data_IF_644638458229
#
_entry.id   IF_644638458229
#
_cell.length_a   1.000
_cell.length_b   1.000
_cell.length_c   1.000
_cell.angle_alpha   90.00
_cell.angle_beta   90.00
_cell.angle_gamma   90.00
#
_symmetry.space_group_name_H-M   'P 1'
#
loop_
_entity.id
_entity.type
_entity.pdbx_description
1 polymer ?
#
# COMPACT_ATOMS: atom_id res chain seq x y z
N UNK A 1 -19.24 -5.22 -10.17
CA UNK A 1 -17.70 -4.94 -9.22
C UNK A 1 -17.19 -3.27 -10.59
N UNK A 2 -17.08 -2.77 -9.50
CA UNK A 2 -16.19 -1.30 -10.58
C UNK A 2 -14.46 -1.49 -9.71
N UNK A 3 -13.73 -1.16 -10.75
CA UNK A 3 -12.42 -1.08 -10.20
C UNK A 3 -11.84 0.19 -9.67
N UNK A 4 -12.64 1.45 -10.33
CA UNK A 4 -12.11 2.25 -9.34
C UNK A 4 -13.55 3.45 -9.68
N UNK A 5 -13.96 3.99 -8.13
CA UNK A 5 -15.55 4.73 -8.04
C UNK A 5 -14.91 6.07 -8.10
N UNK A 6 -15.40 6.51 -9.21
CA UNK A 6 -15.42 8.30 -9.01
C UNK A 6 -15.86 9.05 -8.19
N UNK A 7 -17.16 8.58 -7.64
CA UNK A 7 -17.74 8.93 -6.35
C UNK A 7 -16.94 8.83 -5.00
N UNK A 8 -15.84 8.76 -4.57
CA UNK A 8 -15.23 8.79 -3.83
C UNK A 8 -14.54 10.07 -3.44
N UNK A 9 -14.25 10.36 -2.37
CA UNK A 9 -13.57 11.53 -1.88
C UNK A 9 -12.27 11.06 -2.58
N UNK A 10 -11.36 12.30 -3.23
CA UNK A 10 -10.13 12.61 -3.82
C UNK A 10 -8.83 11.55 -2.84
N UNK A 11 -9.17 11.70 -1.75
CA UNK A 11 -8.30 11.01 -0.70
C UNK A 11 -8.05 9.90 -0.87
N UNK A 12 -9.31 9.05 -1.22
CA UNK A 12 -9.85 7.69 -1.11
C UNK A 12 -9.30 7.42 -2.50
N UNK A 13 -9.80 8.00 -3.18
CA UNK A 13 -9.58 7.55 -4.87
C UNK A 13 -7.79 7.38 -5.04
N UNK A 14 -7.32 8.45 -4.51
CA UNK A 14 -5.48 8.50 -4.50
C UNK A 14 -5.41 6.99 -3.50
N UNK A 15 -6.03 6.47 -2.86
CA UNK A 15 -5.71 5.44 -1.99
C UNK A 15 -5.64 4.56 -2.87
N UNK A 16 -6.88 4.21 -3.71
CA UNK A 16 -7.08 3.00 -4.31
C UNK A 16 -6.13 2.59 -5.47
N UNK A 17 -5.57 3.87 -6.28
CA UNK A 17 -4.84 3.86 -7.28
C UNK A 17 -3.33 3.60 -6.78
N UNK A 18 -2.92 4.28 -5.78
CA UNK A 18 -2.04 3.96 -5.40
C UNK A 18 -1.57 2.45 -4.42
N UNK A 19 -2.97 1.78 -4.25
CA UNK A 19 -2.95 0.33 -3.65
C UNK A 19 -3.02 -0.47 -4.83
N UNK A 20 -3.34 -0.21 -6.07
CA UNK A 20 -3.04 -1.06 -7.40
C UNK A 20 -1.80 -0.99 -7.70
N UNK A 21 -0.98 0.05 -7.72
CA UNK A 21 0.50 0.47 -8.23
C UNK A 21 1.21 0.17 -7.48
N UNK A 22 1.13 -0.24 -5.88
CA UNK A 22 1.72 -0.63 -4.53
C UNK A 22 1.66 -2.45 -4.91
N UNK A 23 0.57 -2.60 -5.14
CA UNK A 23 0.14 -3.68 -5.20
C UNK A 23 1.20 -4.61 -6.26
N UNK A 24 1.06 -3.91 -7.50
CA UNK A 24 1.51 -4.83 -8.89
C UNK A 24 3.24 -4.19 -8.84
N UNK A 25 3.59 -3.29 -8.29
CA UNK A 25 5.24 -3.17 -7.80
C UNK A 25 5.69 -4.28 -7.23
N UNK A 26 4.56 -4.42 -6.12
CA UNK A 26 4.72 -5.40 -4.94
C UNK A 26 5.07 -7.01 -5.51
N UNK A 27 4.03 -7.36 -6.38
CA UNK A 27 4.20 -8.74 -7.38
C UNK A 27 5.70 -8.89 -8.33
N UNK A 28 5.66 -7.70 -8.72
CA UNK A 28 7.47 -8.09 -9.81
C UNK A 28 8.30 -7.92 -8.71
N UNK A 29 8.37 -7.47 -7.57
CA UNK A 29 9.33 -7.43 -6.40
C UNK A 29 9.47 -8.86 -5.52
N UNK A 30 8.47 -8.99 -5.30
CA UNK A 30 8.32 -10.35 -4.90
C UNK A 30 8.93 -11.87 -5.42
N UNK A 31 8.67 -11.97 -7.01
CA UNK A 31 9.00 -12.90 -7.64
C UNK A 31 10.35 -12.45 -7.78
N UNK A 32 11.21 -11.76 -7.38
CA UNK A 32 12.80 -11.17 -7.79
C UNK A 32 13.20 -11.26 -6.58
N UNK A 33 12.50 -11.34 -5.69
CA UNK A 33 13.49 -11.57 -3.92
C UNK A 33 13.18 -12.62 -3.76
N UNK A 34 14.16 -13.54 -3.75
CA UNK A 34 14.51 -14.54 -2.89
C UNK A 34 14.90 -14.09 -1.44
N UNK A 35 14.23 -15.37 -0.91
CA UNK A 35 14.31 -15.34 0.94
C UNK A 35 13.33 -15.28 1.24
N UNK A 36 13.28 -15.67 2.73
CA UNK A 36 12.08 -15.78 4.42
C UNK A 36 10.84 -14.87 4.19
N UNK A 37 11.18 -13.45 3.58
CA UNK A 37 10.04 -12.37 3.54
C UNK A 37 9.17 -12.60 2.04
N UNK A 38 9.43 -13.03 0.94
CA UNK A 38 9.15 -13.27 -0.20
C UNK A 38 7.51 -13.69 -0.04
N UNK A 39 6.99 -14.13 0.53
CA UNK A 39 5.80 -14.89 1.03
C UNK A 39 5.12 -13.64 1.22
N UNK A 40 5.29 -13.01 2.60
CA UNK A 40 5.13 -12.11 3.42
C UNK A 40 4.82 -10.38 2.19
N UNK A 41 5.78 -10.56 1.21
CA UNK A 41 5.38 -9.50 0.41
C UNK A 41 4.73 -9.55 -0.73
N UNK A 42 4.51 -11.29 -1.36
CA UNK A 42 3.67 -11.31 -1.35
C UNK A 42 2.04 -11.59 -1.41
N UNK A 43 1.86 -11.93 -0.54
CA UNK A 43 0.82 -11.26 0.84
C UNK A 43 0.38 -9.88 0.72
N UNK A 44 1.36 -9.21 0.46
CA UNK A 44 0.94 -7.77 0.84
C UNK A 44 0.66 -7.00 -0.08
N UNK A 45 0.94 -7.74 -1.11
CA UNK A 45 0.86 -7.01 -2.93
C UNK A 45 -0.52 -7.62 -2.96
N UNK A 46 -1.06 -8.80 -2.58
CA UNK A 46 -2.16 -9.67 -3.06
C UNK A 46 -3.47 -8.56 -2.21
N UNK A 47 -3.02 -8.52 -0.94
CA UNK A 47 -3.68 -7.27 -0.06
C UNK A 47 -3.99 -6.18 -0.81
N UNK A 48 -2.37 -5.64 -1.32
CA UNK A 48 -2.94 -3.74 -1.75
C UNK A 48 -3.98 -4.22 -2.52
N UNK A 49 -3.76 -5.11 -4.03
CA UNK A 49 -4.42 -5.00 -4.97
C UNK A 49 -5.91 -5.51 -4.82
N UNK A 50 -6.29 -7.05 -3.83
CA UNK A 50 -7.31 -7.12 -3.71
C UNK A 50 -8.53 -5.79 -2.69
N UNK A 51 -7.26 -5.36 -1.77
CA UNK A 51 -7.72 -4.08 -0.70
C UNK A 51 -8.43 -2.94 -1.54
N UNK A 52 -7.42 -2.63 -2.31
CA UNK A 52 -8.00 -1.45 -3.09
C UNK A 52 -9.14 -1.71 -4.18
N UNK A 53 -9.69 -3.01 -4.51
CA UNK A 53 -10.64 -3.73 -5.59
C UNK A 53 -11.72 -3.33 -4.26
N UNK A 54 -11.79 -4.50 -3.73
CA UNK A 54 -12.36 -3.93 -1.77
C UNK A 54 -13.33 -2.64 -1.41
N UNK A 55 -12.07 -1.45 -1.29
CA UNK A 55 -12.57 -0.25 -1.43
C UNK A 55 -13.19 0.01 -2.66
N UNK A 56 -12.87 0.07 -3.68
CA UNK A 56 -13.16 0.49 -5.03
C UNK A 56 -15.43 0.27 -5.03
N UNK A 57 -15.25 -1.39 -4.08
CA UNK A 57 -16.60 -1.90 -4.01
C UNK A 57 -17.61 -1.15 -2.48
N UNK A 58 -16.77 -0.17 -2.10
CA UNK A 58 -17.56 0.12 -0.71
C UNK A 58 -17.38 -1.01 0.72
N UNK A 59 -16.41 -1.80 0.16
CA UNK A 59 -16.39 -3.07 1.32
C UNK A 59 -15.02 -2.70 2.47
N UNK A 60 -15.64 -2.66 3.78
CA UNK A 60 -14.88 -2.10 5.09
C UNK A 60 -13.59 -3.59 5.20
N UNK A 61 -14.26 -4.60 4.73
CA UNK A 61 -12.59 -5.81 4.48
C UNK A 61 -11.78 -5.32 3.44
N UNK A 62 -12.23 -4.77 2.60
CA UNK A 62 -11.21 -3.93 1.35
C UNK A 62 -10.23 -3.45 1.93
N UNK A 63 -11.09 -2.28 2.61
CA UNK A 63 -10.24 -0.83 3.62
C UNK A 63 -9.38 -2.03 4.55
N UNK A 64 -9.76 -2.58 5.48
CA UNK A 64 -8.93 -3.06 6.66
C UNK A 64 -7.57 -4.26 5.69
N UNK A 65 -8.01 -4.79 4.56
CA UNK A 65 -7.14 -5.65 3.80
C UNK A 65 -5.82 -4.38 2.96
N UNK A 66 -6.19 -3.43 2.64
CA UNK A 66 -5.51 -2.47 2.33
C UNK A 66 -4.75 -1.49 3.04
N UNK A 67 -4.99 -1.38 4.71
CA UNK A 67 -4.82 -0.75 5.51
C UNK A 67 -3.64 -1.64 5.54
N UNK A 68 -3.93 -2.84 6.12
CA UNK A 68 -3.23 -3.71 7.08
C UNK A 68 -1.77 -3.88 6.07
N UNK A 69 -1.94 -4.15 4.15
CA UNK A 69 -1.10 -4.37 3.23
C UNK A 69 -0.51 -3.10 3.57
N UNK A 70 -0.85 -1.88 3.42
CA UNK A 70 -0.16 -0.58 3.14
C UNK A 70 0.83 -0.86 4.30
N UNK A 71 0.67 -1.01 5.46
CA UNK A 71 1.50 -0.85 7.07
C UNK A 71 2.90 -2.08 6.42
N UNK A 72 2.16 -3.21 5.95
CA UNK A 72 3.20 -3.74 6.09
C UNK A 72 4.44 -3.30 4.81
N UNK A 73 4.21 -2.74 4.33
CA UNK A 73 4.77 -2.54 2.94
C UNK A 73 5.65 -1.82 3.32
N UNK A 74 5.04 -0.85 3.80
CA UNK A 74 5.91 0.60 4.71
C UNK A 74 6.78 -0.14 5.49
N UNK A 75 6.79 -0.75 6.28
CA UNK A 75 7.67 -0.99 7.70
C UNK A 75 8.85 -1.95 6.44
N UNK A 76 8.40 -2.56 5.42
CA UNK A 76 9.39 -3.33 5.24
C UNK A 76 10.58 -2.24 4.48
N UNK A 77 10.22 -1.20 3.55
CA UNK A 77 10.57 -0.34 2.98
C UNK A 77 11.55 0.78 4.14
N UNK A 78 11.17 0.81 5.11
CA UNK A 78 11.59 1.76 5.86
C UNK A 78 12.65 0.85 6.62
N UNK A 79 12.72 -0.33 6.70
CA UNK A 79 13.55 -1.38 7.27
C UNK A 79 14.97 -1.31 6.48
N UNK A 80 14.67 -1.76 5.01
CA UNK A 80 15.62 -1.44 4.04
C UNK A 80 16.48 -0.15 4.01
N UNK A 81 15.80 1.09 4.59
CA UNK A 81 16.49 2.35 4.75
C UNK A 81 17.26 2.40 5.47
N UNK A 82 16.57 1.82 6.86
CA UNK A 82 17.99 2.10 8.04
C UNK A 82 19.08 0.81 7.87
N UNK A 83 18.60 -0.41 7.07
CA UNK A 83 19.48 -1.01 6.97
C UNK A 83 20.59 -0.66 5.42
N UNK A 84 19.88 0.30 4.88
CA UNK A 84 20.86 0.85 3.41
C UNK A 84 21.58 1.81 4.38
N UNK A 85 21.62 2.63 5.04
CA UNK A 85 21.99 4.13 5.89
C UNK A 85 23.64 3.25 6.13
N UNK A 86 23.90 1.87 6.43
CA UNK A 86 24.89 1.33 6.88
C UNK A 86 25.54 1.18 5.93
N UNK A 87 25.28 1.62 4.47
CA UNK A 87 26.39 0.94 3.28
C UNK A 87 26.39 1.88 2.34
N UNK A 88 26.04 3.40 3.13
CA UNK A 88 26.60 4.55 2.79
C UNK A 88 25.72 5.58 1.86
N UNK A 89 25.59 6.91 1.57
CA UNK A 89 24.64 7.89 1.28
C UNK A 89 24.14 7.64 0.08
N UNK A 90 24.84 7.06 -0.97
CA UNK A 90 23.70 6.80 -1.70
C UNK A 90 23.29 5.50 -2.16
N UNK A 91 23.11 4.27 -1.23
CA UNK A 91 22.07 3.68 -0.96
C UNK A 91 21.21 3.76 -0.54
N UNK A 92 20.96 4.74 0.65
CA UNK A 92 20.26 5.48 1.96
C UNK A 92 18.68 6.19 0.94
N UNK A 93 20.22 7.10 -0.27
CA UNK A 93 18.78 8.26 -0.86
C UNK A 93 17.90 7.18 -1.42
N UNK A 94 18.49 6.27 -2.45
CA UNK A 94 18.04 4.95 -3.26
C UNK A 94 16.76 4.52 -2.63
N UNK A 95 16.81 4.58 -1.24
CA UNK A 95 15.80 3.71 -0.47
C UNK A 95 14.50 4.49 0.29
N UNK A 96 15.37 5.66 1.03
CA UNK A 96 14.33 7.18 0.70
C UNK A 96 13.42 7.23 -0.47
N UNK A 97 14.02 7.00 -1.37
CA UNK A 97 12.82 7.80 -2.97
C UNK A 97 11.60 6.37 -2.73
N UNK A 98 12.46 5.60 -2.74
CA UNK A 98 11.35 3.85 -2.87
C UNK A 98 10.15 3.81 -1.73
N UNK A 99 10.60 4.35 -0.66
CA UNK A 99 9.54 4.78 0.55
C UNK A 99 8.57 5.52 0.45
N UNK A 100 8.73 6.37 -0.54
CA UNK A 100 7.85 7.44 -0.86
C UNK A 100 5.97 7.13 -1.27
N UNK A 101 6.00 6.06 -1.89
CA UNK A 101 5.23 5.73 -2.70
C UNK A 101 4.28 4.90 -1.30
N UNK A 102 4.78 3.79 -0.81
CA UNK A 102 4.38 3.18 0.46
C UNK A 102 3.88 3.92 1.71
N UNK A 103 4.82 5.06 2.24
CA UNK A 103 4.62 5.66 2.82
C UNK A 103 2.94 6.51 2.92
N UNK A 104 3.28 7.17 1.33
CA UNK A 104 1.80 8.06 1.03
C UNK A 104 0.54 7.40 0.96
N UNK A 105 0.78 5.96 0.18
CA UNK A 105 -0.52 5.05 0.54
C UNK A 105 -0.72 4.80 2.32
N UNK A 106 -0.14 4.34 2.77
CA UNK A 106 -0.33 4.51 4.16
C UNK A 106 -1.09 5.78 4.67
N UNK A 107 -0.64 6.68 4.40
CA UNK A 107 -1.17 8.31 4.81
C UNK A 107 -2.67 8.20 4.21
N UNK A 108 -2.65 7.95 2.53
CA UNK A 108 -3.98 8.53 2.14
C UNK A 108 -5.60 7.41 2.63
N UNK A 109 -4.76 6.26 3.16
CA UNK A 109 -5.99 4.68 3.81
C UNK A 109 -6.56 5.36 5.04
N UNK A 110 -5.23 5.66 5.99
CA UNK A 110 -5.43 6.23 7.12
C UNK A 110 -6.35 7.51 7.40
N UNK A 111 -5.82 8.10 6.13
CA UNK A 111 -6.58 9.77 6.35
C UNK A 111 -7.78 9.82 7.13
N UNK A 112 -8.28 11.09 7.69
CA UNK A 112 -9.34 11.55 8.23
C UNK A 112 -10.58 11.12 7.06
N UNK A 113 -10.80 11.82 6.02
CA UNK A 113 -11.03 11.81 4.86
C UNK A 113 -11.63 10.56 4.89
N UNK A 114 -10.57 9.47 4.50
CA UNK A 114 -10.98 8.20 3.80
C UNK A 114 -11.70 7.28 4.98
N UNK A 115 -11.60 7.68 6.43
CA UNK A 115 -11.97 6.91 7.47
C UNK A 115 -13.58 6.93 8.19
N UNK A 116 -13.46 8.78 7.58
CA UNK A 116 -15.26 9.04 7.62
C UNK A 116 -15.62 8.72 7.07
N UNK A 117 -15.49 8.60 5.66
CA UNK A 117 -16.34 8.32 4.17
C UNK A 117 -16.19 6.72 4.64
N UNK A 118 -15.62 6.05 4.79
CA UNK A 118 -15.85 4.49 5.04
C UNK A 118 -16.68 4.14 6.07
N UNK A 119 -16.49 4.73 7.15
CA UNK A 119 -17.20 4.61 8.24
C UNK A 119 -18.89 5.03 8.05
N UNK A 120 -19.52 5.72 7.20
CA UNK A 120 -20.57 6.48 6.38
C UNK A 120 -20.74 5.67 5.58
N UNK A 121 -20.19 5.06 4.29
CA UNK A 121 -20.97 4.47 3.95
C UNK A 121 -20.30 3.23 3.13
N UNK A 122 -19.49 2.31 4.08
CA UNK A 122 -18.91 0.99 3.72
C UNK A 122 -19.54 0.13 3.67
N UNK A 123 -19.75 -1.14 3.60
CA UNK A 123 -20.89 -2.20 4.29
C UNK A 123 -19.46 -2.79 5.18
#
# INVERSE_FOLDING_TARGET
>A
MIWFNPRHPQTMQAAVILGYISGVFGLLRSSALGGPLAPIMLLAALGALGGAFGVANNKRVGWLALAAASVVVALFFLGLVVWATQQGVNRAMQSLINTVFPVALVAAVLHRQTREYMKAWFD
#
